data_IF_460670827034
#
_entry.id   IF_460670827034
#
_cell.length_a   1.000
_cell.length_b   1.000
_cell.length_c   1.000
_cell.angle_alpha   90.00
_cell.angle_beta   90.00
_cell.angle_gamma   90.00
#
_symmetry.space_group_name_H-M   'P 1'
#
loop_
_entity.id
_entity.type
_entity.pdbx_description
1 polymer ?
#
# COMPACT_ATOMS: atom_id res chain seq x y z
N UNK A 1 23.30 -14.50 -5.06
CA UNK A 1 22.64 -13.58 -4.44
C UNK A 1 22.93 -12.08 -4.98
N UNK A 2 21.95 -11.59 -5.55
CA UNK A 2 22.55 -10.33 -6.07
C UNK A 2 23.41 -9.37 -4.64
N UNK A 3 23.75 -8.53 -4.89
CA UNK A 3 24.31 -7.47 -4.14
C UNK A 3 23.70 -6.74 -3.43
N UNK A 4 24.14 -5.74 -2.74
CA UNK A 4 22.97 -5.50 -1.75
C UNK A 4 22.37 -4.05 -2.51
N UNK A 5 23.47 -3.23 -3.04
CA UNK A 5 23.65 -2.32 -4.20
C UNK A 5 21.68 -2.51 -5.22
N UNK A 6 21.98 -3.58 -5.69
CA UNK A 6 21.19 -4.32 -7.04
C UNK A 6 19.84 -4.39 -6.50
N UNK A 7 19.72 -4.90 -4.95
CA UNK A 7 18.36 -5.20 -4.27
C UNK A 7 17.84 -3.71 -4.03
N UNK A 8 18.78 -2.76 -3.68
CA UNK A 8 18.41 -1.45 -3.28
C UNK A 8 17.37 -0.84 -4.85
N UNK A 9 18.42 -1.19 -5.95
CA UNK A 9 17.99 -0.25 -7.08
C UNK A 9 16.22 -1.04 -6.93
N UNK A 10 16.46 -2.36 -7.28
CA UNK A 10 15.40 -3.24 -7.44
C UNK A 10 13.81 -2.63 -6.51
N UNK A 11 14.38 -2.26 -5.23
CA UNK A 11 13.48 -1.67 -4.50
C UNK A 11 13.11 -0.17 -4.71
N UNK A 12 14.15 0.81 -5.12
CA UNK A 12 13.70 2.00 -5.20
C UNK A 12 13.46 1.91 -6.89
N UNK A 13 13.22 1.51 -7.71
CA UNK A 13 12.27 0.72 -8.91
C UNK A 13 10.73 0.20 -8.51
N UNK A 14 10.61 0.24 -7.16
CA UNK A 14 9.50 -0.80 -6.45
C UNK A 14 8.75 -2.22 -7.15
N UNK A 15 10.60 -2.70 -7.44
CA UNK A 15 10.24 -4.11 -7.90
C UNK A 15 10.57 -4.93 -6.58
N UNK A 16 9.60 -5.82 -6.22
CA UNK A 16 10.01 -7.22 -5.20
C UNK A 16 11.69 -7.46 -5.34
N UNK A 17 12.01 -7.88 -4.11
CA UNK A 17 13.29 -8.56 -3.90
C UNK A 17 12.70 -10.27 -4.17
N UNK A 18 13.82 -10.86 -4.72
CA UNK A 18 13.50 -12.31 -5.27
C UNK A 18 13.47 -12.88 -3.93
N UNK A 19 12.94 -13.91 -3.68
CA UNK A 19 11.92 -14.79 -2.95
C UNK A 19 13.39 -15.57 -1.68
N UNK A 20 14.32 -15.11 -2.28
CA UNK A 20 15.55 -16.23 -1.25
C UNK A 20 16.06 -15.31 -0.40
N UNK A 21 15.94 -14.01 0.12
CA UNK A 21 15.58 -13.39 1.57
C UNK A 21 15.06 -14.38 2.20
N UNK A 22 15.57 -15.13 3.00
CA UNK A 22 14.54 -16.02 4.09
C UNK A 22 14.60 -14.65 5.34
N UNK A 23 13.34 -14.41 5.27
CA UNK A 23 12.88 -13.71 6.83
C UNK A 23 13.77 -13.42 8.23
N UNK A 24 14.76 -11.99 7.71
CA UNK A 24 15.33 -11.62 8.71
C UNK A 24 14.07 -10.35 9.35
N UNK A 25 13.72 -10.95 10.82
CA UNK A 25 13.01 -10.09 11.42
C UNK A 25 13.92 -9.65 12.81
N UNK A 26 14.51 -8.60 12.13
CA UNK A 26 15.57 -7.31 12.77
C UNK A 26 14.52 -7.36 13.96
N UNK A 27 15.35 -6.85 15.10
CA UNK A 27 15.09 -5.90 16.29
C UNK A 27 14.59 -4.60 16.00
N UNK A 28 13.76 -4.09 15.86
CA UNK A 28 13.44 -2.41 16.07
C UNK A 28 14.90 -1.73 15.63
N UNK A 29 15.53 -1.12 14.42
CA UNK A 29 16.53 -0.42 15.11
C UNK A 29 16.36 0.99 16.61
N UNK A 30 15.32 1.08 16.80
CA UNK A 30 14.95 2.69 17.44
C UNK A 30 15.00 2.09 18.77
N UNK A 31 14.36 0.53 19.04
CA UNK A 31 14.14 0.42 20.69
C UNK A 31 13.83 -1.47 20.78
N UNK A 32 14.20 -1.62 21.60
CA UNK A 32 14.93 -3.20 22.17
C UNK A 32 13.52 -3.72 22.48
N UNK A 33 12.38 -4.33 21.79
CA UNK A 33 11.54 -4.97 21.95
C UNK A 33 10.23 -5.63 21.37
N UNK A 34 10.02 -7.11 21.62
CA UNK A 34 8.77 -7.99 21.42
C UNK A 34 9.05 -8.46 19.57
N UNK A 35 9.35 -9.87 19.66
CA UNK A 35 9.06 -10.73 18.59
C UNK A 35 7.59 -11.06 18.55
N UNK A 36 6.60 -10.15 17.46
CA UNK A 36 5.46 -10.87 17.12
C UNK A 36 5.56 -12.37 17.02
N UNK A 37 4.70 -13.42 17.63
CA UNK A 37 5.12 -14.69 17.28
C UNK A 37 3.25 -14.68 16.31
N UNK A 38 3.09 -13.70 16.51
CA UNK A 38 1.61 -14.02 15.40
C UNK A 38 1.49 -14.40 13.87
N UNK A 39 1.17 -15.31 13.93
CA UNK A 39 1.35 -16.16 11.83
C UNK A 39 0.14 -15.48 11.69
N UNK A 40 0.07 -14.48 10.54
CA UNK A 40 -1.02 -13.91 9.71
C UNK A 40 -1.78 -15.15 9.33
N UNK A 41 -3.06 -15.08 9.16
CA UNK A 41 -4.17 -16.10 8.43
C UNK A 41 -4.69 -15.24 7.98
N UNK A 42 -5.47 -15.33 6.75
CA UNK A 42 -6.41 -14.15 6.33
C UNK A 42 -7.70 -14.77 6.69
N UNK A 43 -8.39 -13.93 6.78
CA UNK A 43 -9.87 -13.84 6.98
C UNK A 43 -9.91 -14.60 8.79
N UNK A 44 -9.08 -14.59 9.63
CA UNK A 44 -9.04 -14.83 10.80
C UNK A 44 -8.31 -13.83 12.01
N UNK A 45 -7.05 -13.46 11.54
CA UNK A 45 -6.57 -12.14 12.39
C UNK A 45 -6.13 -11.87 11.76
N UNK A 46 -5.93 -11.68 10.25
CA UNK A 46 -5.68 -10.35 9.36
C UNK A 46 -6.67 -10.40 8.46
N UNK A 47 -6.45 -9.09 7.87
CA UNK A 47 -7.50 -8.80 6.60
C UNK A 47 -7.36 -7.86 5.59
N UNK A 48 -7.06 -7.98 4.35
CA UNK A 48 -6.61 -7.33 3.37
C UNK A 48 -8.42 -6.71 2.57
N UNK A 49 -8.29 -5.54 2.09
CA UNK A 49 -9.30 -5.17 1.77
C UNK A 49 -8.73 -4.51 0.43
N UNK A 50 -9.28 -4.56 -0.67
CA UNK A 50 -9.05 -3.89 -2.04
C UNK A 50 -9.99 -3.14 -2.60
N UNK A 51 -10.03 -1.89 -2.62
CA UNK A 51 -11.05 -0.85 -3.21
C UNK A 51 -10.59 -0.56 -4.93
N UNK A 52 -11.55 0.25 -5.64
CA UNK A 52 -10.95 0.50 -6.88
C UNK A 52 -12.20 2.15 -6.72
N UNK A 53 -10.92 3.54 -7.52
CA UNK A 53 -11.38 4.46 -7.98
C UNK A 53 -11.10 4.51 -9.52
N UNK A 54 -12.24 4.30 -10.19
CA UNK A 54 -12.29 3.92 -11.91
C UNK A 54 -12.32 5.26 -12.25
N UNK A 55 -12.12 5.99 -13.07
CA UNK A 55 -12.39 6.98 -13.98
C UNK A 55 -12.83 6.61 -15.12
N UNK A 56 -13.94 7.38 -15.65
CA UNK A 56 -14.57 7.16 -17.25
C UNK A 56 -13.78 8.26 -18.33
N UNK A 57 -13.92 8.35 -19.33
CA UNK A 57 -13.57 9.58 -20.06
C UNK A 57 -14.05 10.99 -19.81
N UNK A 58 -15.35 11.45 -19.03
CA UNK A 58 -15.98 12.51 -18.35
C UNK A 58 -15.22 12.36 -16.70
N UNK A 59 -14.02 11.72 -16.50
CA UNK A 59 -13.76 11.91 -15.00
C UNK A 59 -14.95 11.85 -14.23
N UNK A 60 -15.81 11.14 -14.70
CA UNK A 60 -16.75 10.69 -13.94
C UNK A 60 -16.49 9.33 -12.58
N UNK A 61 -16.27 9.07 -11.33
CA UNK A 61 -16.20 7.95 -10.69
C UNK A 61 -17.10 7.03 -10.99
N UNK A 62 -16.74 5.36 -10.86
CA UNK A 62 -17.33 4.24 -10.89
C UNK A 62 -18.31 4.07 -9.44
N UNK A 63 -19.01 4.04 -8.86
CA UNK A 63 -19.52 4.14 -7.81
C UNK A 63 -21.00 2.71 -7.98
N UNK A 64 -20.85 1.86 -6.41
CA UNK A 64 -21.90 1.09 -6.67
C UNK A 64 -23.03 0.79 -5.31
N UNK A 65 -24.03 0.77 -5.60
CA UNK A 65 -25.03 0.53 -4.62
C UNK A 65 -25.20 0.10 -3.24
N UNK A 66 -25.01 -0.35 -2.63
CA UNK A 66 -25.04 -1.42 -1.75
C UNK A 66 -26.08 -2.32 -1.56
N UNK A 67 -26.60 -4.08 -1.77
CA UNK A 67 -27.31 -4.40 -1.56
C UNK A 67 -27.76 -5.26 -0.01
N UNK A 68 -26.50 -4.92 0.52
CA UNK A 68 -26.52 -5.94 2.28
C UNK A 68 -27.05 -5.01 3.14
N UNK A 69 -27.93 -5.75 3.83
CA UNK A 69 -28.95 -4.99 5.12
C UNK A 69 -28.73 -4.00 5.75
N UNK A 70 -27.29 -4.22 6.05
CA UNK A 70 -26.69 -3.37 7.13
C UNK A 70 -26.47 -2.12 6.23
N UNK A 71 -26.29 -1.34 4.91
CA UNK A 71 -25.81 -0.98 4.52
C UNK A 71 -26.76 -0.28 2.78
N UNK A 72 -27.89 -0.59 3.02
CA UNK A 72 -28.89 -1.06 1.84
C UNK A 72 -29.08 0.02 1.46
N UNK A 73 -29.33 0.54 0.10
CA UNK A 73 -28.86 1.73 -0.71
C UNK A 73 -28.13 2.72 -0.70
N UNK A 74 -26.95 2.48 0.48
CA UNK A 74 -26.17 3.76 0.03
C UNK A 74 -24.83 3.42 -0.74
N UNK A 75 -24.25 4.19 -1.34
CA UNK A 75 -23.35 4.39 -2.32
C UNK A 75 -21.96 4.50 -1.57
N UNK A 76 -21.30 3.43 -2.23
CA UNK A 76 -19.57 3.50 -2.12
C UNK A 76 -18.93 3.17 -3.41
N UNK A 77 -17.13 3.06 -3.46
CA UNK A 77 -16.82 2.42 -4.20
C UNK A 77 -16.46 1.02 -4.07
N UNK A 78 -16.57 0.26 -5.34
CA UNK A 78 -16.15 -0.88 -5.30
C UNK A 78 -15.49 -1.43 -4.51
N UNK A 79 -15.12 -2.56 -3.55
CA UNK A 79 -14.44 -2.87 -2.68
C UNK A 79 -14.67 -3.77 -2.24
N UNK A 80 -13.98 -5.02 -1.53
CA UNK A 80 -14.33 -5.94 -1.10
C UNK A 80 -12.97 -6.47 -0.13
N UNK A 81 -13.53 -7.87 0.20
CA UNK A 81 -12.20 -8.51 0.95
C UNK A 81 -11.89 -9.52 0.36
N UNK A 82 -10.04 -9.79 0.47
CA UNK A 82 -9.26 -11.09 -0.17
C UNK A 82 -9.84 -12.49 0.56
N UNK A 83 -9.82 -13.23 -0.65
CA UNK A 83 -10.34 -14.72 -0.45
C UNK A 83 -9.20 -15.45 -0.18
N UNK A 84 -9.28 -16.52 0.65
CA UNK A 84 -7.77 -17.47 0.53
C UNK A 84 -7.97 -18.20 -0.59
N UNK A 85 -6.22 -18.01 -1.49
CA UNK A 85 -5.95 -18.25 -2.91
C UNK A 85 -6.11 -16.69 -3.66
N UNK A 86 -6.19 -15.72 -3.31
CA UNK A 86 -6.66 -14.68 -4.26
C UNK A 86 -5.08 -13.52 -3.34
N UNK A 87 -4.90 -13.02 -5.28
CA UNK A 87 -3.66 -12.04 -5.07
C UNK A 87 -4.74 -10.51 -4.19
N UNK A 88 -4.06 -9.55 -4.05
CA UNK A 88 -4.86 -8.68 -3.45
C UNK A 88 -4.85 -7.84 -4.88
N UNK A 89 -4.87 -7.95 -5.91
CA UNK A 89 -5.04 -7.40 -7.19
C UNK A 89 -5.92 -8.36 -7.74
N UNK A 90 -5.92 -9.68 -7.66
CA UNK A 90 -7.14 -10.59 -8.33
C UNK A 90 -8.54 -9.87 -7.16
N UNK A 91 -8.88 -10.03 -5.72
CA UNK A 91 -9.31 -9.24 -5.31
C UNK A 91 -10.39 -8.34 -6.02
N UNK A 92 -9.10 -7.19 -5.90
CA UNK A 92 -9.81 -5.84 -6.70
C UNK A 92 -10.55 -6.10 -8.00
N UNK A 93 -9.97 -7.37 -9.02
CA UNK A 93 -10.62 -7.52 -10.07
C UNK A 93 -12.06 -8.01 -10.15
N UNK A 94 -11.95 -9.19 -9.26
CA UNK A 94 -13.46 -9.43 -8.65
C UNK A 94 -14.16 -8.85 -8.11
N UNK A 95 -13.75 -7.87 -7.49
CA UNK A 95 -15.09 -7.20 -6.22
C UNK A 95 -15.75 -5.54 -7.56
N UNK A 96 -15.06 -5.30 -7.94
CA UNK A 96 -15.21 -4.47 -9.45
C UNK A 96 -16.07 -5.36 -10.43
N UNK A 97 -15.69 -6.81 -10.86
CA UNK A 97 -16.71 -7.11 -11.75
C UNK A 97 -18.03 -7.50 -10.93
N UNK A 98 -18.11 -8.51 -9.87
CA UNK A 98 -19.24 -8.55 -8.92
C UNK A 98 -20.09 -7.57 -8.63
N UNK A 99 -19.88 -6.29 -8.20
CA UNK A 99 -20.41 -5.42 -7.96
C UNK A 99 -20.80 -4.30 -9.08
N UNK A 100 -20.30 -4.17 -9.77
CA UNK A 100 -20.26 -3.20 -10.88
C UNK A 100 -20.51 -3.78 -12.29
N UNK A 101 -20.42 -4.87 -12.32
CA UNK A 101 -20.62 -5.47 -13.98
C UNK A 101 -19.64 -5.63 -14.93
N UNK A 102 -18.67 -4.95 -14.02
CA UNK A 102 -16.91 -4.05 -15.51
C UNK A 102 -16.04 -4.67 -14.86
N UNK A 103 -15.39 -5.58 -15.85
CA UNK A 103 -14.14 -5.73 -15.90
C UNK A 103 -13.01 -4.83 -15.85
N UNK A 104 -11.81 -4.61 -15.56
CA UNK A 104 -10.91 -3.49 -14.80
C UNK A 104 -9.45 -4.41 -14.71
N UNK A 105 -8.50 -3.86 -15.73
CA UNK A 105 -7.36 -3.44 -15.59
C UNK A 105 -6.68 -2.26 -14.45
N UNK A 106 -6.60 -2.85 -13.24
CA UNK A 106 -5.45 -2.06 -12.18
C UNK A 106 -4.68 -1.77 -12.74
N UNK A 107 -4.04 -0.39 -13.23
CA UNK A 107 -2.52 0.37 -13.38
C UNK A 107 -1.96 0.75 -12.54
N UNK A 108 -1.91 0.63 -11.32
CA UNK A 108 -2.00 0.95 -9.57
C UNK A 108 -1.78 1.24 -8.24
N UNK A 109 -1.48 0.34 -7.58
CA UNK A 109 -1.74 0.92 -5.81
C UNK A 109 -1.70 2.03 -5.49
N UNK A 110 -2.43 3.22 -5.16
CA UNK A 110 -2.46 4.44 -5.13
C UNK A 110 -2.15 4.86 -3.78
N UNK A 111 -2.91 4.39 -3.17
CA UNK A 111 -3.17 4.33 -1.86
C UNK A 111 -3.12 3.08 -1.23
N UNK A 112 -2.71 2.85 0.58
CA UNK A 112 -2.74 2.26 1.59
C UNK A 112 -3.22 2.45 2.54
N UNK A 113 -3.79 2.27 3.62
CA UNK A 113 -4.11 2.30 4.88
C UNK A 113 -4.37 1.34 5.76
N UNK A 114 -4.14 1.47 6.60
CA UNK A 114 -4.41 0.31 8.01
C UNK A 114 -5.60 0.99 9.09
N UNK A 115 -6.61 0.39 9.18
CA UNK A 115 -7.62 0.76 10.00
C UNK A 115 -7.18 0.29 11.45
N UNK A 116 -6.16 -0.63 11.50
CA UNK A 116 -5.83 -1.48 12.79
C UNK A 116 -4.83 -1.78 12.63
N UNK A 117 -3.99 -2.32 13.65
CA UNK A 117 -2.46 -3.47 13.64
C UNK A 117 -2.95 -4.58 12.54
N UNK A 118 -3.94 -4.96 11.99
CA UNK A 118 -4.12 -6.15 11.05
C UNK A 118 -5.45 -6.25 10.06
N UNK A 119 -5.35 -4.77 9.81
CA UNK A 119 -6.28 -4.41 9.00
C UNK A 119 -5.86 -3.57 7.44
N UNK A 120 -5.73 -4.10 6.59
CA UNK A 120 -4.84 -3.11 5.40
C UNK A 120 -6.18 -3.10 4.07
N UNK A 121 -6.21 -1.91 3.75
CA UNK A 121 -7.18 -1.30 2.72
C UNK A 121 -6.21 -0.98 1.38
N UNK A 122 -6.45 -1.72 0.50
CA UNK A 122 -5.45 -1.24 -0.85
C UNK A 122 -6.50 -0.85 -1.59
N UNK A 123 -6.04 1.03 -2.15
CA UNK A 123 -7.18 1.56 -2.97
C UNK A 123 -6.23 1.73 -4.35
N UNK A 124 -6.52 1.26 -5.33
CA UNK A 124 -6.40 0.48 -6.56
C UNK A 124 -7.31 2.01 -7.59
N UNK A 125 -6.44 2.73 -8.32
CA UNK A 125 -6.71 2.61 -9.65
C UNK A 125 -6.38 1.97 -11.15
N UNK A 126 -7.43 2.16 -12.44
CA UNK A 126 -7.50 1.17 -12.90
C UNK A 126 -7.95 1.67 -14.83
N UNK A 127 -7.98 1.06 -15.71
CA UNK A 127 -9.32 1.05 -16.49
C UNK A 127 -9.85 0.00 -17.10
N UNK A 128 -11.34 0.44 -17.16
CA UNK A 128 -12.39 -0.46 -17.80
C UNK A 128 -11.79 -1.12 -18.92
N UNK A 129 -11.59 -2.39 -19.28
CA UNK A 129 -11.40 -3.18 -20.32
C UNK A 129 -12.54 -4.13 -21.17
N UNK A 130 -13.57 -4.23 -20.46
CA UNK A 130 -14.51 -4.92 -20.70
C UNK A 130 -16.12 -4.79 -19.76
N UNK A 131 -16.68 -5.84 -19.83
CA UNK A 131 -17.89 -5.85 -19.28
C UNK A 131 -19.16 -5.18 -19.34
N UNK A 132 -20.47 -5.06 -18.96
CA UNK A 132 -21.34 -4.35 -18.98
C UNK A 132 -21.78 -3.48 -17.62
N UNK A 133 -21.79 -2.54 -17.46
CA UNK A 133 -22.38 -1.36 -16.32
C UNK A 133 -23.32 -2.35 -15.71
N UNK A 134 -23.70 -2.94 -14.77
CA UNK A 134 -25.00 -3.26 -13.78
C UNK A 134 -26.00 -2.43 -13.48
N UNK A 135 -26.94 -3.11 -13.85
CA UNK A 135 -28.33 -2.18 -13.53
C UNK A 135 -28.96 -2.55 -12.52
N UNK A 136 -30.13 -1.95 -12.47
CA UNK A 136 -31.45 -2.32 -11.28
C UNK A 136 -32.18 -3.79 -12.20
N UNK A 137 -32.06 -4.11 -12.81
CA UNK A 137 -32.31 -5.15 -13.49
C UNK A 137 -31.36 -6.52 -12.68
N UNK A 138 -29.73 -6.50 -12.69
CA UNK A 138 -29.18 -7.15 -12.33
C UNK A 138 -28.75 -6.40 -10.94
N UNK A 139 -29.75 -6.89 -10.42
CA UNK A 139 -29.70 -6.68 -8.63
C UNK A 139 -29.46 -8.03 -7.98
N UNK A 140 -28.41 -8.11 -7.29
CA UNK A 140 -28.41 -9.56 -6.47
C UNK A 140 -27.52 -9.28 -5.22
N UNK A 141 -26.80 -9.98 -4.47
CA UNK A 141 -26.62 -9.90 -3.39
C UNK A 141 -24.71 -9.51 -3.05
N UNK A 142 -24.66 -8.97 -4.01
CA UNK A 142 -23.41 -8.03 -4.37
C UNK A 142 -23.95 -6.68 -4.66
N UNK A 143 -25.09 -6.27 -5.26
CA UNK A 143 -24.39 -4.76 -5.26
C UNK A 143 -26.52 -4.62 -5.91
N UNK A 144 -27.00 -3.32 -5.78
CA UNK A 144 -28.50 -3.28 -6.46
C UNK A 144 -27.77 -2.63 -7.66
N UNK A 145 -26.95 -1.59 -8.28
CA UNK A 145 -26.63 -1.12 -9.68
C UNK A 145 -25.08 -0.30 -9.06
N UNK A 146 -24.56 -0.27 -10.71
CA UNK A 146 -23.23 0.96 -10.67
C UNK A 146 -23.64 1.77 -11.54
N UNK A 147 -22.93 3.11 -11.15
CA UNK A 147 -23.34 4.39 -12.11
C UNK A 147 -21.70 4.84 -12.02
N UNK A 148 -21.90 5.99 -12.78
CA UNK A 148 -20.54 6.74 -13.68
C UNK A 148 -21.26 7.93 -12.73
N UNK A 149 -20.17 8.48 -12.07
CA UNK A 149 -20.80 9.43 -11.08
C UNK A 149 -20.01 10.72 -11.01
N UNK A 150 -20.40 12.03 -11.36
CA UNK A 150 -19.90 13.32 -11.45
C UNK A 150 -19.10 13.27 -10.01
N UNK A 151 -18.30 14.56 -9.63
CA UNK A 151 -18.20 14.47 -8.52
C UNK A 151 -19.17 15.43 -7.92
N UNK A 152 -19.91 16.20 -8.66
CA UNK A 152 -21.23 17.16 -8.12
C UNK A 152 -21.89 15.80 -7.53
N UNK A 153 -22.77 14.67 -8.10
CA UNK A 153 -23.28 13.76 -7.92
C UNK A 153 -23.12 13.26 -6.30
N UNK A 154 -21.53 12.39 -6.55
CA UNK A 154 -21.21 11.91 -5.21
C UNK A 154 -21.12 13.40 -3.87
N UNK A 155 -21.09 14.17 -4.12
CA UNK A 155 -21.18 15.48 -2.98
C UNK A 155 -22.57 15.27 -2.51
N UNK A 156 -23.64 14.37 -3.27
CA UNK A 156 -25.25 14.73 -3.13
C UNK A 156 -25.74 13.43 -2.43
N UNK A 157 -24.77 12.14 -2.54
CA UNK A 157 -25.17 10.77 -2.29
C UNK A 157 -25.41 10.88 -0.97
N UNK A 158 -26.04 9.16 -0.81
CA UNK A 158 -26.10 8.82 0.61
C UNK A 158 -24.67 7.79 0.58
N UNK A 159 -23.91 8.82 1.23
CA UNK A 159 -22.53 7.66 1.29
C UNK A 159 -22.47 6.39 2.20
N UNK A 160 -21.57 5.11 1.91
CA UNK A 160 -21.53 4.67 2.99
C UNK A 160 -20.05 5.09 4.03
N UNK A 161 -19.50 5.16 3.32
CA UNK A 161 -17.99 6.16 4.17
C UNK A 161 -17.83 7.74 3.88
N UNK A 162 -18.24 8.41 4.87
CA UNK A 162 -17.86 10.06 4.76
C UNK A 162 -16.47 10.19 4.50
N UNK A 163 -15.08 9.52 4.41
CA UNK A 163 -13.70 10.14 3.09
C UNK A 163 -14.04 9.22 2.12
N UNK A 164 -14.65 8.85 1.79
CA UNK A 164 -15.09 8.74 0.24
C UNK A 164 -14.52 9.66 -0.71
N UNK A 165 -14.72 11.12 -0.72
CA UNK A 165 -14.53 12.45 -1.19
C UNK A 165 -12.76 12.39 -1.24
N UNK A 166 -12.15 12.27 0.07
CA UNK A 166 -10.93 12.27 0.48
C UNK A 166 -10.18 11.50 -0.19
N UNK A 167 -10.54 10.15 -0.51
CA UNK A 167 -10.01 9.24 -1.27
C UNK A 167 -9.78 9.34 -2.36
N UNK A 168 -11.13 9.43 -3.46
CA UNK A 168 -11.13 10.15 -4.76
C UNK A 168 -10.45 11.16 -4.88
N UNK A 169 -9.78 12.01 -3.94
CA UNK A 169 -9.28 13.28 -4.06
C UNK A 169 -7.98 12.72 -4.34
N UNK A 170 -7.19 11.80 -3.30
CA UNK A 170 -6.20 11.41 -3.30
C UNK A 170 -5.84 11.01 -5.04
N UNK A 171 -6.85 10.22 -5.15
CA UNK A 171 -6.37 9.11 -6.60
C UNK A 171 -6.60 10.30 -7.60
N UNK A 172 -7.29 11.27 -8.00
CA UNK A 172 -7.84 12.05 -9.21
C UNK A 172 -6.53 13.00 -9.02
N UNK A 173 -5.67 13.13 -7.98
CA UNK A 173 -4.29 14.19 -7.63
C UNK A 173 -3.16 12.94 -8.34
N UNK A 174 -3.19 12.25 -8.16
CA UNK A 174 -2.21 10.86 -8.77
C UNK A 174 -2.26 10.63 -9.91
N UNK A 175 -3.36 10.84 -10.58
CA UNK A 175 -3.58 10.19 -11.93
C UNK A 175 -3.02 11.53 -12.92
N UNK A 176 -3.52 12.92 -12.33
CA UNK A 176 -3.06 14.16 -12.72
C UNK A 176 -1.26 14.39 -12.77
N UNK A 177 -1.27 14.05 -11.46
CA UNK A 177 0.83 13.86 -11.18
C UNK A 177 1.51 12.64 -12.56
N UNK A 178 0.72 11.65 -12.39
CA UNK A 178 0.91 10.46 -13.20
C UNK A 178 1.16 10.84 -14.75
N UNK A 179 0.44 11.84 -15.17
CA UNK A 179 -0.02 12.45 -16.72
C UNK A 179 1.06 13.61 -16.88
N UNK A 180 2.03 14.26 -16.27
CA UNK A 180 2.72 15.00 -16.02
C UNK A 180 4.17 14.55 -15.77
N UNK A 181 4.46 13.04 -15.38
CA UNK A 181 5.60 12.76 -15.46
C UNK A 181 6.10 11.70 -15.99
N UNK A 182 7.08 11.60 -16.58
CA UNK A 182 7.25 10.94 -17.69
C UNK A 182 8.02 9.15 -17.39
N UNK A 183 8.38 8.94 -16.32
CA UNK A 183 8.72 8.06 -15.83
C UNK A 183 8.04 7.27 -14.61
N UNK A 184 6.30 7.96 -14.27
CA UNK A 184 5.48 7.51 -13.39
C UNK A 184 6.01 5.91 -13.59
N UNK A 185 6.56 5.03 -12.64
CA UNK A 185 6.36 3.69 -12.12
C UNK A 185 5.30 3.46 -11.53
N UNK A 186 4.44 2.72 -12.77
CA UNK A 186 3.11 1.96 -12.34
C UNK A 186 3.47 0.79 -11.23
N UNK A 187 3.23 0.65 -10.43
CA UNK A 187 3.18 -0.59 -8.68
C UNK A 187 2.15 -1.07 -8.71
N UNK A 188 2.27 -2.33 -9.16
CA UNK A 188 1.17 -3.73 -8.63
C UNK A 188 2.30 -3.87 -7.43
N UNK A 189 1.23 -4.39 -6.50
CA UNK A 189 1.54 -5.53 -5.54
C UNK A 189 2.43 -6.81 -6.28
N UNK A 190 3.67 -6.64 -6.00
CA UNK A 190 4.19 -7.75 -6.16
C UNK A 190 4.41 -9.04 -5.67
N UNK A 191 4.10 -10.40 -6.15
CA UNK A 191 4.10 -11.78 -6.12
C UNK A 191 5.43 -11.73 -5.23
N UNK A 192 5.40 -11.77 -3.93
CA UNK A 192 6.01 -12.38 -2.65
C UNK A 192 5.74 -13.05 -1.63
N UNK A 193 5.99 -14.19 -1.49
CA UNK A 193 5.50 -15.01 -0.15
C UNK A 193 5.99 -14.54 0.93
N UNK A 194 4.88 -14.31 2.37
CA UNK A 194 5.35 -13.94 3.79
C UNK A 194 4.66 -14.58 4.30
N UNK A 195 5.12 -14.85 5.32
CA UNK A 195 4.70 -15.66 6.56
C UNK A 195 4.38 -14.59 8.33
N UNK A 196 4.52 -13.56 7.80
CA UNK A 196 4.73 -12.44 8.80
C UNK A 196 4.36 -10.97 8.23
N UNK A 197 3.89 -10.02 8.86
CA UNK A 197 3.92 -8.74 8.71
C UNK A 197 4.93 -8.11 8.62
N UNK A 198 5.70 -7.63 7.85
CA UNK A 198 7.15 -6.94 7.38
C UNK A 198 6.69 -5.71 7.24
N UNK A 199 7.96 -4.64 7.46
CA UNK A 199 7.88 -3.56 6.99
C UNK A 199 9.64 -3.60 6.78
N UNK A 200 9.76 -3.29 5.49
CA UNK A 200 11.31 -3.06 4.59
C UNK A 200 11.78 -2.11 5.13
N UNK A 201 12.46 -1.06 5.81
CA UNK A 201 12.34 0.60 6.01
C UNK A 201 14.07 0.48 5.14
N UNK A 202 13.77 1.23 4.34
CA UNK A 202 14.87 2.26 3.20
C UNK A 202 14.67 3.95 3.94
N UNK A 203 15.21 3.83 5.32
CA UNK A 203 15.67 5.21 5.98
C UNK A 203 17.09 5.54 5.60
N UNK A 204 16.43 6.75 5.10
CA UNK A 204 17.50 7.65 4.51
C UNK A 204 17.63 8.82 5.20
N UNK A 205 19.47 9.39 5.66
CA UNK A 205 19.62 10.31 5.64
C UNK A 205 20.36 11.03 5.09
N UNK A 206 20.67 12.65 5.20
CA UNK A 206 21.41 13.15 4.46
C UNK A 206 22.96 14.10 5.85
N UNK A 207 23.83 13.71 4.92
CA UNK A 207 25.10 14.61 5.21
C UNK A 207 25.62 15.21 4.16
N UNK A 208 25.88 16.68 4.60
CA UNK A 208 26.35 17.63 3.68
C UNK A 208 25.43 17.28 1.87
N UNK A 209 25.95 17.32 1.04
CA UNK A 209 25.85 16.49 -0.06
C UNK A 209 25.07 15.39 -0.47
N UNK A 210 25.91 14.06 0.22
CA UNK A 210 25.40 12.74 0.32
C UNK A 210 24.47 12.40 1.21
N UNK A 211 23.68 11.04 0.78
CA UNK A 211 22.72 10.26 1.38
C UNK A 211 23.00 8.90 1.40
N UNK A 212 22.80 9.17 2.63
CA UNK A 212 23.13 7.75 3.63
C UNK A 212 21.36 6.73 3.49
N UNK A 213 21.69 5.83 3.47
CA UNK A 213 20.80 4.93 3.95
C UNK A 213 21.14 3.93 5.46
N UNK A 214 20.09 3.42 6.14
CA UNK A 214 20.43 2.40 7.28
C UNK A 214 20.73 0.48 6.79
N UNK A 215 21.42 0.21 7.05
CA UNK A 215 21.40 -1.14 6.77
C UNK A 215 21.94 -2.00 7.90
N UNK A 216 21.59 -3.26 7.65
CA UNK A 216 22.29 -4.06 8.89
C UNK A 216 24.03 -4.20 8.35
N UNK A 217 24.80 -5.18 9.80
CA UNK A 217 25.89 -4.86 9.09
C UNK A 217 26.04 -6.62 8.69
N UNK A 218 27.80 -6.69 8.49
CA UNK A 218 27.47 -8.40 7.63
C UNK A 218 27.43 -9.46 8.73
N UNK A 219 27.73 -10.32 8.44
CA UNK A 219 27.82 -11.06 7.43
C UNK A 219 26.93 -10.81 6.07
N UNK A 220 25.67 -10.44 6.36
CA UNK A 220 24.69 -10.87 5.32
C UNK A 220 23.91 -9.04 5.22
N UNK A 221 24.15 -8.35 4.88
CA UNK A 221 23.64 -6.86 5.09
C UNK A 221 22.71 -6.41 4.20
N UNK A 222 21.62 -5.93 4.04
CA UNK A 222 19.95 -5.82 4.13
C UNK A 222 19.80 -4.26 4.83
N UNK A 223 18.16 -4.33 4.15
CA UNK A 223 17.73 -2.80 4.86
C UNK A 223 16.53 -3.57 5.95
N UNK A 224 16.57 -2.56 6.93
CA UNK A 224 16.04 -3.24 8.30
C UNK A 224 14.67 -3.65 7.48
N UNK A 225 14.46 -4.83 8.27
CA UNK A 225 12.83 -5.38 8.19
C UNK A 225 12.00 -5.51 9.31
N UNK A 226 11.27 -5.16 9.93
CA UNK A 226 11.05 -5.29 11.34
C UNK A 226 9.04 -5.57 11.19
N UNK A 227 8.82 -5.50 12.12
CA UNK A 227 7.21 -5.48 12.29
C UNK A 227 6.29 -4.68 11.45
N UNK A 228 5.61 -5.02 10.80
CA UNK A 228 4.25 -3.38 10.64
C UNK A 228 4.31 -2.38 11.83
N UNK A 229 3.93 -2.74 13.27
CA UNK A 229 3.58 -2.04 14.14
C UNK A 229 4.76 -1.51 15.08
N UNK A 230 5.86 -1.75 14.31
CA UNK A 230 7.08 -0.85 15.31
C UNK A 230 7.57 0.07 14.83
N UNK A 231 6.84 1.31 13.42
CA UNK A 231 7.75 1.67 13.10
C UNK A 231 7.23 3.06 13.17
N UNK A 232 7.69 4.08 13.83
CA UNK A 232 6.84 5.79 13.89
C UNK A 232 6.80 6.37 12.71
N UNK A 233 5.16 6.65 12.78
CA UNK A 233 4.57 7.30 11.71
C UNK A 233 5.52 8.56 10.84
N UNK A 234 6.25 9.40 12.13
CA UNK A 234 7.01 10.68 11.76
C UNK A 234 7.41 10.72 10.65
N UNK A 235 8.35 9.80 11.16
CA UNK A 235 9.45 9.99 9.34
C UNK A 235 9.34 9.05 8.08
N UNK A 236 8.16 8.34 8.22
CA UNK A 236 7.64 7.80 6.68
C UNK A 236 6.99 9.06 5.29
N UNK A 237 7.62 8.82 4.57
CA UNK A 237 7.48 9.31 3.29
C UNK A 237 6.32 8.60 2.59
N UNK A 238 6.16 7.39 2.45
CA UNK A 238 5.49 6.64 1.10
C UNK A 238 6.04 5.01 1.04
N UNK A 239 4.48 4.58 0.38
CA UNK A 239 5.04 2.93 0.49
C UNK A 239 6.00 2.74 -1.39
N UNK A 240 6.89 2.12 -1.25
CA UNK A 240 7.82 1.68 -2.34
C UNK A 240 7.35 1.17 -3.08
N UNK A 241 6.64 -0.57 -1.98
CA UNK A 241 6.07 -1.52 -2.45
C UNK A 241 5.35 -2.49 -1.96
N UNK A 242 4.23 -3.47 -2.33
CA UNK A 242 4.12 -4.12 -1.06
C UNK A 242 4.02 -5.69 -2.05
N UNK A 243 4.73 -6.36 -1.20
CA UNK A 243 4.33 -7.88 -1.69
C UNK A 243 3.80 -8.74 -0.79
N UNK A 244 2.57 -9.39 -1.48
CA UNK A 244 1.88 -10.23 -1.23
C UNK A 244 1.89 -11.52 -2.23
N UNK A 245 1.50 -12.68 -1.68
CA UNK A 245 1.00 -13.98 -2.51
C UNK A 245 0.35 -14.65 -1.91
N UNK A 246 -1.17 -14.65 -1.79
CA UNK A 246 -2.02 -15.80 -1.41
C UNK A 246 -2.20 -17.01 -1.75
N UNK A 247 -1.28 -17.49 -2.28
CA UNK A 247 -1.42 -18.84 -2.88
C UNK A 247 0.36 -19.83 -2.43
N UNK A 248 0.00 -20.75 -2.04
CA UNK A 248 -1.28 -21.78 -1.86
C UNK A 248 -1.77 -20.92 -0.78
N UNK A 249 -3.21 -22.01 -0.48
CA UNK A 249 -4.12 -20.96 1.04
C UNK A 249 -3.38 -21.34 2.00
N UNK A 250 -3.47 -20.21 2.65
CA UNK A 250 -2.96 -20.21 4.32
C UNK A 250 -1.57 -20.42 4.54
N UNK A 251 -1.18 -20.11 3.00
CA UNK A 251 0.66 -20.84 3.16
C UNK A 251 1.31 -19.49 3.17
N UNK A 252 0.62 -18.07 2.56
CA UNK A 252 1.70 -17.15 2.70
C UNK A 252 1.05 -15.95 2.71
N UNK A 253 -0.11 -16.24 3.98
CA UNK A 253 -0.96 -14.80 4.20
C UNK A 253 -0.12 -13.76 4.90
N UNK A 254 0.84 -13.80 4.71
CA UNK A 254 1.77 -12.14 5.33
C UNK A 254 1.87 -11.15 4.58
N UNK A 255 2.81 -10.08 4.69
CA UNK A 255 2.67 -9.34 3.75
C UNK A 255 4.40 -8.33 3.92
N UNK A 256 5.00 -8.05 3.24
CA UNK A 256 6.13 -7.21 3.12
C UNK A 256 5.38 -5.57 2.24
N UNK A 257 5.48 -4.70 3.57
CA UNK A 257 5.80 -2.97 2.80
C UNK A 257 7.03 -2.61 2.95
N UNK A 258 7.16 -2.07 1.73
CA UNK A 258 8.80 -1.68 1.80
C UNK A 258 7.88 0.02 1.72
N UNK A 259 8.99 0.83 2.78
CA UNK A 259 8.51 1.98 2.59
C UNK A 259 10.00 3.38 2.65
N UNK A 260 9.75 4.32 2.23
CA UNK A 260 10.88 5.08 2.10
C UNK A 260 10.33 5.82 2.85
N UNK A 261 11.69 6.04 4.58
CA UNK A 261 11.41 6.92 5.32
C UNK A 261 12.95 7.86 5.43
N UNK A 262 12.71 9.39 5.91
CA UNK A 262 13.60 10.04 6.14
C UNK A 262 14.09 10.87 7.43
N UNK A 263 15.51 10.95 7.72
CA UNK A 263 15.40 11.41 8.76
C UNK A 263 14.79 12.96 8.76
N UNK A 264 14.18 13.60 9.75
CA UNK A 264 13.93 15.16 10.09
C UNK A 264 15.22 15.78 10.35
N UNK A 265 16.46 15.31 10.76
CA UNK A 265 17.98 15.67 11.38
C UNK A 265 18.77 15.27 10.46
N UNK A 266 20.09 16.40 9.97
CA UNK A 266 20.90 15.91 9.66
C UNK A 266 21.54 14.36 10.16
N UNK A 267 22.52 13.75 9.51
CA UNK A 267 23.16 12.96 10.31
C UNK A 267 23.79 12.96 12.02
N UNK A 268 24.58 13.98 11.71
CA UNK A 268 25.05 14.33 12.92
C UNK A 268 24.40 14.72 14.48
N UNK A 269 22.85 14.81 13.71
CA UNK A 269 21.42 14.80 14.87
C UNK A 269 20.91 13.53 14.97
N UNK A 270 21.44 12.62 14.12
CA UNK A 270 20.14 11.47 14.55
C UNK A 270 21.34 10.60 15.87
N UNK A 271 20.18 10.32 16.74
CA UNK A 271 20.16 9.51 17.83
C UNK A 271 20.89 8.41 17.74
N UNK A 272 21.59 8.03 18.95
CA UNK A 272 22.20 6.55 18.29
C UNK A 272 21.11 5.42 17.78
N UNK A 273 21.31 4.74 16.79
CA UNK A 273 21.11 3.57 16.08
C UNK A 273 21.37 2.32 16.90
N UNK A 274 20.93 1.00 16.80
CA UNK A 274 21.67 -0.17 17.35
C UNK A 274 22.94 -0.69 16.90
N UNK A 275 24.00 -1.30 17.79
CA UNK A 275 25.04 -1.19 17.55
C UNK A 275 24.93 -2.51 16.23
N UNK A 276 23.79 -2.84 15.65
CA UNK A 276 24.05 -4.04 14.52
C UNK A 276 23.37 -3.35 13.45
N UNK A 277 23.37 -2.36 13.23
CA UNK A 277 23.33 -1.29 11.88
C UNK A 277 24.32 0.09 11.53
N UNK A 278 24.42 0.15 10.57
CA UNK A 278 25.37 0.95 10.18
C UNK A 278 25.15 2.16 8.82
N UNK A 279 25.13 3.19 8.58
CA UNK A 279 24.70 3.80 7.51
C UNK A 279 25.57 3.52 6.28
N UNK A 280 25.54 3.51 5.17
CA UNK A 280 26.00 3.02 3.90
C UNK A 280 25.72 4.32 3.21
N UNK A 281 27.03 4.75 2.50
CA UNK A 281 26.53 5.63 1.62
C UNK A 281 26.37 5.62 0.45
N UNK A 282 25.80 5.95 -0.13
CA UNK A 282 24.61 5.54 -1.48
C UNK A 282 25.60 5.94 -2.55
N UNK A 283 25.91 5.13 -3.34
CA UNK A 283 26.26 5.25 -5.02
C UNK A 283 26.16 6.32 -5.70
N UNK A 284 26.25 7.10 -6.86
CA UNK A 284 25.62 8.27 -7.65
C UNK A 284 24.37 7.79 -8.33
N UNK A 285 24.66 6.55 -8.96
CA UNK A 285 23.33 6.19 -9.63
C UNK A 285 22.13 5.85 -8.81
N UNK A 286 22.01 5.24 -7.41
CA UNK A 286 21.53 4.99 -6.68
C UNK A 286 20.94 6.53 -5.54
N UNK A 287 21.93 7.41 -5.46
CA UNK A 287 21.10 8.39 -4.88
C UNK A 287 20.22 9.11 -6.05
N UNK A 288 20.48 9.30 -7.10
CA UNK A 288 19.96 9.78 -8.24
C UNK A 288 18.38 9.18 -8.04
N UNK A 289 18.60 7.37 -8.02
CA UNK A 289 17.11 6.72 -7.92
C UNK A 289 16.59 7.34 -6.96
N UNK A 290 17.12 7.68 -5.52
CA UNK A 290 16.50 7.84 -3.98
C UNK A 290 15.71 9.08 -4.17
N UNK A 291 16.62 10.46 -4.70
CA UNK A 291 16.61 11.66 -4.98
C UNK A 291 14.71 11.72 -5.88
N UNK A 292 14.90 10.65 -6.86
CA UNK A 292 13.60 10.80 -7.65
C UNK A 292 12.21 10.21 -6.79
N UNK A 293 12.68 9.42 -6.07
CA UNK A 293 11.32 8.86 -4.72
C UNK A 293 10.98 9.80 -3.69
N UNK A 294 12.40 10.68 -3.39
CA UNK A 294 11.91 11.48 -2.40
C UNK A 294 10.95 12.70 -3.29
N UNK A 295 11.45 12.85 -4.07
CA UNK A 295 10.52 14.18 -4.82
C UNK A 295 9.50 14.13 -5.07
N UNK A 296 8.97 12.67 -5.38
CA UNK A 296 7.60 12.23 -5.47
C UNK A 296 7.37 11.14 -4.89
N UNK A 297 6.89 11.09 -3.66
CA UNK A 297 6.63 10.03 -2.90
C UNK A 297 5.44 8.94 -3.63
N UNK A 298 5.77 7.60 -3.53
CA UNK A 298 4.97 6.97 -4.92
C UNK A 298 3.69 6.36 -4.70
N UNK A 299 3.48 5.89 -2.91
CA UNK A 299 2.43 5.85 -2.75
C UNK A 299 1.75 6.42 -1.23
N UNK A 300 0.78 7.08 -1.51
CA UNK A 300 0.19 7.35 0.07
C UNK A 300 -0.03 6.35 0.84
N UNK A 301 0.92 6.41 1.98
CA UNK A 301 0.95 5.52 3.27
C UNK A 301 0.05 6.53 4.36
N UNK A 302 -1.62 6.49 3.90
CA UNK A 302 -2.47 7.23 5.18
C UNK A 302 -2.61 5.60 6.07
N UNK A 303 -1.64 6.16 7.02
CA UNK A 303 -2.31 5.76 8.50
C UNK A 303 -3.31 6.12 9.06
N UNK A 304 -4.49 5.70 9.55
CA UNK A 304 -5.76 6.30 9.55
C UNK A 304 -5.10 6.49 10.99
N UNK A 305 -4.55 7.92 11.63
CA UNK A 305 -4.35 8.47 12.64
C UNK A 305 -5.10 8.51 13.26
N UNK A 306 -6.02 7.74 14.11
CA UNK A 306 -7.49 7.59 14.52
C UNK A 306 -7.51 9.32 15.34
N UNK A 307 -8.96 9.43 14.41
CA UNK A 307 -9.41 10.91 14.79
C UNK A 307 -10.04 10.55 16.36
N UNK A 308 -9.64 9.39 16.77
CA UNK A 308 -10.36 8.66 18.09
C UNK A 308 -9.10 7.93 19.20
N UNK A 309 -8.41 8.63 19.46
CA UNK A 309 -7.79 7.95 20.67
C UNK A 309 -7.45 9.21 21.73
N UNK A 310 -8.00 10.18 21.24
CA UNK A 310 -8.67 11.40 22.33
C UNK A 310 -9.79 11.08 22.56
N UNK A 311 -10.49 10.26 23.23
CA UNK A 311 -11.36 11.03 23.86
C UNK A 311 -11.51 10.33 25.38
N UNK A 312 -10.40 11.42 26.17
CA UNK A 312 -11.15 11.07 27.67
C UNK A 312 -12.45 11.37 28.01
N UNK A 313 -13.00 9.88 28.17
CA UNK A 313 -13.61 10.09 29.08
C UNK A 313 -14.69 8.51 29.16
#
# INVERSE_FOLDING_TARGET
MDSLDTQIETILNGQPLPQDISVICDYNPWHQFSRSELKPTLRKNVYYIAAAIVFNENMDVLMVRESKPKYRGKWSLPSGRAEPNEQIIDTIRREVLEESGLEIAPTALVMMETSSKYVFNFVFTGRVIGGQLKTVADSDSESIEAKWCSQTDICSMNLRYEDTLDVISVVRNYNRSVAAIPYHISRFTAIGAHNRMLLRVVFTVKREQNHYILISKPPSPHLPEIFINEYPADSLLGVLSVEHNGVPKHSHDGLCITVLAKSRVPYEGVGRICGDYEWMQMSPPLEALLTRCLDNPMTELIQWRSKHWNTRR
#
